data_IF_712137890756
#
_entry.id   IF_712137890756
#
_cell.length_a   1.000
_cell.length_b   1.000
_cell.length_c   1.000
_cell.angle_alpha   90.00
_cell.angle_beta   90.00
_cell.angle_gamma   90.00
#
_symmetry.space_group_name_H-M   'P 1'
#
loop_
_entity.id
_entity.type
_entity.pdbx_description
1 polymer ?
#
# COMPACT_ATOMS: atom_id res chain seq x y z
N UNK A 1 48.55 27.92 -46.10
CA UNK A 1 47.88 27.35 -44.23
C UNK A 1 46.58 27.84 -44.27
N UNK A 2 45.60 27.17 -44.98
CA UNK A 2 43.88 27.40 -45.12
C UNK A 2 43.47 27.18 -43.77
N UNK A 3 43.24 28.28 -43.14
CA UNK A 3 42.17 28.46 -41.42
C UNK A 3 40.94 27.89 -42.15
N UNK A 4 41.12 26.64 -41.76
CA UNK A 4 39.38 25.68 -41.76
C UNK A 4 38.42 26.59 -40.80
N UNK A 5 37.79 27.90 -41.21
CA UNK A 5 36.88 28.51 -40.34
C UNK A 5 35.82 27.28 -40.71
N UNK A 6 35.85 26.48 -39.60
CA UNK A 6 34.30 25.39 -39.14
C UNK A 6 33.32 26.50 -39.06
N UNK A 7 31.63 26.85 -40.29
CA UNK A 7 31.12 27.17 -40.06
C UNK A 7 30.64 27.01 -38.40
N UNK A 8 30.41 27.95 -37.96
CA UNK A 8 30.04 28.04 -36.31
C UNK A 8 28.59 27.38 -35.86
N UNK A 9 27.34 27.40 -37.12
CA UNK A 9 26.51 26.48 -37.08
C UNK A 9 26.52 25.22 -37.15
N UNK A 10 27.51 23.92 -37.52
CA UNK A 10 27.80 23.45 -37.62
C UNK A 10 27.75 22.20 -35.72
N UNK A 11 28.28 23.39 -35.21
CA UNK A 11 28.45 22.97 -33.73
C UNK A 11 27.16 23.31 -32.99
N UNK A 12 26.24 24.09 -33.34
CA UNK A 12 25.83 24.51 -32.04
C UNK A 12 24.28 23.68 -32.55
N UNK A 13 24.27 23.35 -33.72
CA UNK A 13 23.34 21.86 -34.17
C UNK A 13 23.05 20.61 -33.05
N UNK A 14 24.34 20.16 -33.46
CA UNK A 14 24.18 19.05 -33.04
C UNK A 14 24.26 18.99 -31.18
N UNK A 15 24.74 20.41 -30.72
CA UNK A 15 24.15 20.79 -29.04
C UNK A 15 23.32 20.88 -28.91
N UNK A 16 22.12 21.48 -29.51
CA UNK A 16 21.17 21.65 -29.40
C UNK A 16 20.33 20.25 -29.47
N UNK A 17 20.51 19.01 -30.21
CA UNK A 17 20.42 18.01 -30.79
C UNK A 17 20.19 16.95 -29.30
N UNK A 18 21.58 17.36 -28.74
CA UNK A 18 21.95 16.56 -27.90
C UNK A 18 21.52 16.99 -26.74
N UNK A 19 21.29 17.94 -26.24
CA UNK A 19 20.20 19.20 -25.42
C UNK A 19 18.83 18.15 -24.87
N UNK A 20 18.35 18.34 -26.56
CA UNK A 20 16.76 18.03 -26.73
C UNK A 20 17.32 16.23 -26.00
N UNK A 21 18.39 15.46 -26.58
CA UNK A 21 18.19 13.61 -26.36
C UNK A 21 18.41 13.78 -24.65
N UNK A 22 18.98 14.14 -23.93
CA UNK A 22 19.56 14.70 -22.61
C UNK A 22 17.99 15.05 -22.05
N UNK A 23 17.13 15.73 -22.65
CA UNK A 23 16.15 16.39 -21.70
C UNK A 23 14.58 14.99 -22.02
N UNK A 24 14.50 14.58 -23.20
CA UNK A 24 13.61 13.18 -23.64
C UNK A 24 14.28 11.75 -22.54
N UNK A 25 15.88 11.74 -22.22
CA UNK A 25 16.34 10.69 -21.46
C UNK A 25 15.72 11.22 -20.06
N UNK A 26 16.02 12.28 -19.42
CA UNK A 26 15.24 12.74 -17.98
C UNK A 26 14.12 12.91 -17.98
N UNK A 27 13.14 13.20 -18.82
CA UNK A 27 11.93 12.92 -18.71
C UNK A 27 11.02 11.54 -18.63
N UNK A 28 12.18 10.36 -19.69
CA UNK A 28 11.20 9.21 -19.99
C UNK A 28 11.26 8.48 -18.66
N UNK A 29 12.53 8.63 -18.06
CA UNK A 29 13.07 7.88 -16.52
C UNK A 29 12.17 8.74 -15.75
N UNK A 30 11.92 10.00 -15.52
CA UNK A 30 11.39 10.54 -14.96
C UNK A 30 9.40 10.17 -14.50
N UNK A 31 9.52 9.86 -16.04
CA UNK A 31 7.63 9.51 -16.02
C UNK A 31 7.78 8.33 -15.34
N UNK A 32 8.58 6.94 -16.07
CA UNK A 32 8.44 5.69 -15.65
C UNK A 32 8.42 5.36 -14.30
N UNK A 33 9.43 6.10 -13.82
CA UNK A 33 9.47 6.14 -11.81
C UNK A 33 8.40 6.61 -11.47
N UNK A 34 7.57 7.64 -12.09
CA UNK A 34 6.81 8.17 -11.01
C UNK A 34 5.16 7.03 -11.25
N UNK A 35 4.80 6.63 -12.73
CA UNK A 35 3.97 5.58 -12.82
C UNK A 35 4.30 4.81 -12.01
N UNK A 36 5.08 4.03 -11.60
CA UNK A 36 5.62 2.56 -10.81
C UNK A 36 5.18 3.29 -9.22
N UNK A 37 5.82 4.55 -8.63
CA UNK A 37 5.53 5.01 -7.73
C UNK A 37 4.03 5.47 -7.76
N UNK A 38 3.39 5.59 -8.72
CA UNK A 38 1.90 5.49 -8.12
C UNK A 38 1.03 4.48 -8.25
N UNK A 39 1.51 3.51 -8.94
CA UNK A 39 0.81 2.02 -8.44
C UNK A 39 1.07 1.41 -7.68
N UNK A 40 2.61 1.74 -6.93
CA UNK A 40 3.00 0.89 -5.39
C UNK A 40 2.07 1.56 -4.22
N UNK A 41 1.91 3.20 -4.52
CA UNK A 41 0.88 4.15 -3.65
C UNK A 41 -0.29 3.39 -3.80
N UNK A 42 -0.86 3.42 -4.62
CA UNK A 42 -2.37 2.76 -5.10
C UNK A 42 -2.37 1.76 -4.27
N UNK A 43 -1.65 0.86 -4.55
CA UNK A 43 -1.67 -0.58 -3.78
C UNK A 43 -1.59 -0.81 -2.72
N UNK A 44 -0.66 -0.10 -1.98
CA UNK A 44 -0.50 -0.14 -0.44
C UNK A 44 -1.87 0.60 0.55
N UNK A 45 -2.37 2.06 -0.61
CA UNK A 45 -3.32 2.17 -0.08
C UNK A 45 -4.95 1.11 -0.18
N UNK A 46 -4.80 0.35 -0.87
CA UNK A 46 -5.87 -0.29 -1.03
C UNK A 46 -5.31 -1.98 0.18
N UNK A 47 -4.10 -2.15 0.24
CA UNK A 47 -3.90 -2.66 1.40
C UNK A 47 -4.36 -2.37 2.95
N UNK A 48 -3.86 -0.97 2.96
CA UNK A 48 -4.34 -0.37 4.31
C UNK A 48 -5.71 -0.04 4.73
N UNK A 49 -6.59 -0.11 3.70
CA UNK A 49 -8.12 0.10 3.86
C UNK A 49 -8.40 -1.10 4.40
N UNK A 50 -7.81 -2.84 3.33
CA UNK A 50 -8.27 -3.68 3.58
C UNK A 50 -7.85 -4.35 4.99
N UNK A 51 -6.81 -4.66 4.90
CA UNK A 51 -6.14 -4.07 6.71
C UNK A 51 -7.25 -3.21 7.98
N UNK A 52 -7.71 -2.55 7.39
CA UNK A 52 -9.13 -1.75 8.04
C UNK A 52 -9.85 -2.16 8.88
N UNK A 53 -10.64 -2.71 6.99
CA UNK A 53 -12.23 -3.22 7.14
C UNK A 53 -11.75 -4.65 7.98
N UNK A 54 -10.55 -5.81 7.65
CA UNK A 54 -10.33 -6.68 8.71
C UNK A 54 -10.31 -6.31 9.70
N UNK A 55 -9.67 -5.27 10.30
CA UNK A 55 -10.06 -4.93 11.93
C UNK A 55 -11.07 -4.92 12.61
N UNK A 56 -12.09 -3.94 11.54
CA UNK A 56 -13.67 -3.59 11.94
C UNK A 56 -14.13 -5.12 12.37
N UNK A 57 -13.97 -5.86 10.99
CA UNK A 57 -15.19 -7.45 11.35
C UNK A 57 -14.44 -8.07 12.29
N UNK A 58 -13.58 -8.26 12.52
CA UNK A 58 -13.09 -8.55 13.67
C UNK A 58 -13.28 -8.24 15.23
N UNK A 59 -13.48 -6.93 15.50
CA UNK A 59 -14.24 -6.41 16.18
C UNK A 59 -15.58 -6.79 16.35
N UNK A 60 -16.53 -6.35 15.21
CA UNK A 60 -17.56 -6.73 15.20
C UNK A 60 -18.33 -8.47 15.16
N UNK A 61 -17.33 -9.63 14.79
CA UNK A 61 -17.03 -10.71 15.49
C UNK A 61 -16.89 -10.77 16.73
N UNK A 62 -16.13 -10.43 17.85
CA UNK A 62 -16.13 -10.44 18.82
C UNK A 62 -17.42 -9.30 19.88
N UNK A 63 -17.67 -8.36 19.02
CA UNK A 63 -18.34 -7.72 19.74
C UNK A 63 -20.28 -9.08 19.76
N UNK A 64 -20.07 -9.23 18.65
CA UNK A 64 -21.88 -10.33 18.70
C UNK A 64 -21.49 -11.34 19.55
N UNK A 65 -20.14 -12.53 19.75
CA UNK A 65 -19.65 -12.77 20.21
C UNK A 65 -20.58 -12.96 21.86
N UNK A 66 -19.37 -11.88 22.48
CA UNK A 66 -20.23 -11.56 23.59
C UNK A 66 -21.49 -11.12 23.81
N UNK A 67 -22.18 -10.44 22.84
CA UNK A 67 -23.56 -10.19 23.05
C UNK A 67 -24.70 -11.23 23.37
N UNK A 68 -23.89 -12.56 22.27
CA UNK A 68 -24.66 -13.67 22.10
C UNK A 68 -24.37 -14.78 23.94
N UNK A 69 -23.17 -14.43 24.04
CA UNK A 69 -22.76 -15.57 25.38
C UNK A 69 -23.31 -14.97 26.48
N UNK A 70 -23.53 -12.65 26.86
CA UNK A 70 -24.10 -12.81 27.69
C UNK A 70 -26.00 -12.30 27.65
N UNK A 71 -26.16 -12.90 26.83
CA UNK A 71 -27.92 -12.59 26.80
C UNK A 71 -28.20 -13.65 26.36
N UNK A 72 -27.63 -14.94 25.57
CA UNK A 72 -28.38 -16.42 24.96
C UNK A 72 -29.54 -15.87 23.56
N UNK A 73 -29.36 -14.20 23.17
CA UNK A 73 -30.36 -14.16 22.15
C UNK A 73 -29.49 -14.00 20.83
N UNK A 74 -29.90 -14.96 20.01
CA UNK A 74 -29.34 -15.55 18.56
C UNK A 74 -29.30 -14.13 17.54
N UNK A 75 -30.08 -12.88 18.21
CA UNK A 75 -30.07 -12.07 17.17
C UNK A 75 -28.30 -11.01 17.67
N UNK A 76 -27.81 -11.41 18.46
CA UNK A 76 -26.51 -11.12 18.40
C UNK A 76 -25.23 -11.86 17.49
N UNK A 77 -26.25 -12.85 16.71
CA UNK A 77 -25.39 -13.47 15.62
C UNK A 77 -25.40 -12.82 14.62
N UNK A 78 -26.39 -12.38 14.07
CA UNK A 78 -26.27 -11.92 12.79
C UNK A 78 -25.58 -11.04 12.15
N UNK A 79 -24.52 -10.24 12.68
CA UNK A 79 -23.70 -9.58 12.28
C UNK A 79 -22.37 -10.93 12.47
N UNK A 80 -22.27 -11.64 12.80
CA UNK A 80 -21.37 -12.66 13.53
C UNK A 80 -21.02 -13.38 11.51
N UNK A 81 -22.04 -14.01 11.46
CA UNK A 81 -22.15 -14.74 10.13
C UNK A 81 -22.13 -13.60 9.02
N UNK A 82 -22.40 -12.73 9.11
CA UNK A 82 -22.11 -11.50 8.00
C UNK A 82 -20.52 -11.34 7.96
N UNK A 83 -20.13 -10.89 9.22
CA UNK A 83 -18.63 -10.35 8.96
C UNK A 83 -17.71 -11.80 8.51
N UNK A 84 -17.99 -13.02 9.29
CA UNK A 84 -16.95 -14.03 8.87
C UNK A 84 -17.15 -14.55 7.41
N UNK A 85 -17.86 -14.39 6.07
CA UNK A 85 -17.68 -13.86 5.14
C UNK A 85 -16.68 -12.79 4.06
N UNK A 86 -16.83 -11.55 4.65
CA UNK A 86 -16.07 -10.71 4.89
C UNK A 86 -14.47 -10.83 5.43
N UNK A 87 -14.36 -11.66 6.48
CA UNK A 87 -12.70 -11.90 6.76
C UNK A 87 -12.37 -12.51 5.76
N UNK A 88 -13.14 -13.56 5.33
CA UNK A 88 -12.28 -14.77 4.27
C UNK A 88 -11.95 -13.72 2.89
N UNK A 89 -13.26 -13.40 2.27
CA UNK A 89 -13.08 -12.19 1.22
C UNK A 89 -11.81 -11.61 1.21
N UNK A 90 -11.85 -10.59 2.62
CA UNK A 90 -10.07 -9.82 2.78
C UNK A 90 -9.42 -10.15 2.88
N UNK A 91 -9.03 -11.65 3.41
CA UNK A 91 -7.98 -12.28 3.87
C UNK A 91 -7.52 -12.78 2.53
N UNK A 92 -8.31 -13.15 1.40
CA UNK A 92 -8.44 -13.63 -0.01
C UNK A 92 -7.49 -12.30 -0.41
N UNK A 93 -7.93 -11.40 -0.89
CA UNK A 93 -7.68 -10.25 -1.31
C UNK A 93 -6.40 -9.78 -1.44
N UNK A 94 -5.89 -9.45 0.73
CA UNK A 94 -4.96 -9.55 0.65
C UNK A 94 -3.63 -10.08 0.78
N UNK A 95 -3.90 -11.91 0.47
CA UNK A 95 -2.95 -12.70 0.25
C UNK A 95 -2.63 -12.48 -0.90
N UNK A 96 -3.56 -12.11 -2.25
CA UNK A 96 -3.04 -11.54 -3.45
C UNK A 96 -1.71 -10.88 -3.31
N UNK A 97 -1.75 -9.55 -2.60
CA UNK A 97 -0.87 -8.57 -2.68
C UNK A 97 0.23 -9.33 -2.00
N UNK A 98 0.21 -9.75 -0.38
CA UNK A 98 1.60 -10.46 0.16
C UNK A 98 2.39 -11.65 -0.61
N UNK A 99 1.33 -11.85 -1.40
CA UNK A 99 2.40 -13.22 -2.23
C UNK A 99 3.21 -12.42 -3.18
N UNK A 100 2.47 -10.92 -4.05
CA UNK A 100 3.32 -10.54 -5.26
C UNK A 100 4.35 -9.95 -4.35
N UNK A 101 4.33 -9.05 -3.09
CA UNK A 101 5.07 -8.30 -2.34
C UNK A 101 6.10 -9.23 -0.74
N UNK A 102 6.57 -9.72 -1.49
CA UNK A 102 7.53 -10.94 -0.20
C UNK A 102 7.75 -9.99 1.00
N UNK A 103 8.19 -8.15 1.22
CA UNK A 103 8.42 -8.03 1.95
C UNK A 103 7.71 -8.12 3.75
N UNK A 104 6.47 -8.40 3.39
CA UNK A 104 5.56 -8.46 4.67
C UNK A 104 4.86 -9.71 4.60
N UNK A 105 5.41 -10.90 3.79
CA UNK A 105 4.65 -12.12 4.04
C UNK A 105 4.90 -12.49 5.19
N UNK A 106 5.84 -12.64 5.63
CA UNK A 106 5.80 -13.19 6.68
C UNK A 106 4.97 -13.28 8.12
N UNK A 107 4.58 -11.60 8.36
CA UNK A 107 3.34 -10.65 9.27
C UNK A 107 2.40 -11.15 8.72
N UNK A 108 2.36 -11.01 7.34
CA UNK A 108 0.54 -11.15 7.03
C UNK A 108 0.46 -12.43 7.42
N UNK A 109 1.47 -13.73 7.09
CA UNK A 109 1.24 -15.23 7.53
C UNK A 109 0.90 -15.54 9.08
N UNK A 110 1.43 -14.05 9.92
CA UNK A 110 1.40 -15.03 11.52
C UNK A 110 -0.44 -14.14 11.67
N UNK A 111 -0.25 -12.57 10.70
CA UNK A 111 -1.57 -11.88 11.66
C UNK A 111 -2.87 -13.26 11.03
N UNK A 112 -2.90 -13.89 9.84
CA UNK A 112 -3.59 -15.10 9.15
C UNK A 112 -3.86 -15.90 9.97
N UNK A 113 -2.93 -16.26 10.85
CA UNK A 113 -2.74 -17.79 12.00
C UNK A 113 -3.34 -17.10 13.47
N UNK A 114 -3.33 -15.94 13.67
CA UNK A 114 -4.25 -15.13 14.39
C UNK A 114 -5.69 -14.88 13.97
N UNK A 115 -5.79 -14.71 13.54
CA UNK A 115 -7.46 -14.86 12.82
C UNK A 115 -8.00 -15.71 13.42
N UNK A 116 -7.20 -16.86 12.07
CA UNK A 116 -7.84 -18.43 12.19
C UNK A 116 -8.13 -19.68 13.65
N UNK A 117 -7.32 -18.45 13.98
CA UNK A 117 -7.49 -18.99 15.83
C UNK A 117 -8.52 -18.02 16.56
N UNK A 118 -8.92 -17.25 16.44
CA UNK A 118 -9.74 -16.16 17.04
C UNK A 118 -11.12 -16.65 16.25
N UNK A 119 -10.95 -16.66 15.15
CA UNK A 119 -12.80 -17.28 14.58
C UNK A 119 -12.51 -18.78 15.07
N UNK A 120 -11.93 -19.40 15.43
CA UNK A 120 -12.10 -21.00 15.81
C UNK A 120 -12.51 -20.70 17.51
N UNK A 121 -12.22 -19.90 18.08
CA UNK A 121 -12.48 -19.71 19.21
C UNK A 121 -13.81 -19.06 19.43
N UNK A 122 -13.94 -17.96 18.73
CA UNK A 122 -15.77 -17.41 18.81
C UNK A 122 -16.32 -18.51 18.44
N UNK A 123 -15.88 -19.49 17.27
CA UNK A 123 -16.83 -20.91 16.76
C UNK A 123 -17.34 -21.26 17.94
N UNK A 124 -16.11 -22.06 18.55
CA UNK A 124 -16.58 -22.98 19.35
C UNK A 124 -17.29 -22.45 20.69
N UNK A 125 -17.02 -21.31 21.27
CA UNK A 125 -17.76 -20.63 21.99
C UNK A 125 -19.43 -20.55 21.93
N UNK A 126 -19.68 -20.00 20.69
CA UNK A 126 -20.56 -19.89 19.86
C UNK A 126 -21.76 -21.08 20.14
N UNK A 127 -21.00 -22.05 19.52
CA UNK A 127 -21.54 -23.61 19.53
C UNK A 127 -22.17 -23.97 20.82
N UNK A 128 -20.93 -24.47 21.87
CA UNK A 128 -21.17 -25.00 22.67
C UNK A 128 -22.09 -24.09 23.65
N UNK A 129 -22.48 -22.42 23.70
CA UNK A 129 -23.53 -21.92 24.50
C UNK A 129 -24.94 -22.45 23.77
N UNK A 130 -24.86 -22.60 22.14
CA UNK A 130 -25.91 -22.83 21.40
C UNK A 130 -26.63 -24.36 22.01
N UNK A 131 -25.21 -25.15 22.11
CA UNK A 131 -26.06 -26.70 22.93
C UNK A 131 -26.43 -26.71 24.59
N UNK A 132 -26.26 -25.49 25.42
CA UNK A 132 -26.21 -25.44 26.37
C UNK A 132 -25.77 -25.34 27.46
N UNK A 133 -24.39 -25.73 27.09
CA UNK A 133 -22.94 -26.24 28.07
C UNK A 133 -22.46 -25.00 28.21
N UNK A 134 -23.20 -24.56 29.37
CA UNK A 134 -22.48 -23.50 30.15
C UNK A 134 -21.07 -23.53 30.68
N UNK A 135 -20.61 -24.50 31.34
CA UNK A 135 -19.45 -24.45 32.08
C UNK A 135 -18.43 -24.32 31.11
N UNK A 136 -18.19 -25.15 29.91
CA UNK A 136 -17.49 -25.56 28.80
C UNK A 136 -17.21 -24.12 28.09
N UNK A 137 -18.32 -23.57 27.53
CA UNK A 137 -17.92 -22.35 27.06
C UNK A 137 -17.61 -20.79 27.77
N UNK A 138 -18.01 -20.87 29.30
CA UNK A 138 -16.85 -20.16 30.12
C UNK A 138 -15.89 -20.79 30.24
N UNK A 139 -15.66 -21.92 30.24
CA UNK A 139 -14.13 -22.19 30.71
C UNK A 139 -13.10 -21.83 29.08
N UNK A 140 -13.44 -21.74 27.82
CA UNK A 140 -12.95 -21.66 27.23
C UNK A 140 -12.81 -19.94 26.92
N UNK A 141 -13.49 -19.07 27.15
CA UNK A 141 -13.64 -17.80 27.48
C UNK A 141 -12.45 -17.36 28.45
N UNK A 142 -12.50 -18.08 29.43
CA UNK A 142 -11.33 -18.27 30.65
C UNK A 142 -10.09 -18.03 30.56
N UNK A 143 -10.08 -19.13 29.51
CA UNK A 143 -8.60 -19.02 29.33
C UNK A 143 -7.87 -17.42 28.73
N UNK A 144 -8.16 -17.30 28.46
CA UNK A 144 -7.36 -15.70 27.98
C UNK A 144 -7.19 -15.92 26.42
N UNK A 145 -7.17 -16.65 25.94
CA UNK A 145 -6.90 -17.55 24.44
C UNK A 145 -7.31 -16.25 23.48
N UNK A 146 -9.06 -15.98 23.41
CA UNK A 146 -9.42 -15.32 22.74
C UNK A 146 -9.13 -13.69 22.94
N UNK A 147 -8.17 -13.47 23.88
CA UNK A 147 -8.02 -11.96 24.55
C UNK A 147 -6.68 -11.87 23.64
N UNK A 148 -5.61 -12.71 24.07
CA UNK A 148 -4.45 -13.07 23.77
C UNK A 148 -4.00 -13.14 21.48
N UNK A 149 -4.90 -13.71 21.13
CA UNK A 149 -5.25 -13.74 19.73
C UNK A 149 -5.51 -12.44 18.74
N UNK A 150 -6.98 -12.23 19.64
CA UNK A 150 -7.13 -10.22 19.50
C UNK A 150 -6.00 -9.79 19.36
N UNK A 151 -5.29 -9.67 20.78
CA UNK A 151 -4.50 -8.49 20.50
C UNK A 151 -3.04 -9.00 19.75
N UNK A 152 -2.90 -10.24 19.28
CA UNK A 152 -1.78 -10.31 17.93
C UNK A 152 -2.44 -10.04 17.40
N UNK A 153 -3.87 -10.31 17.39
CA UNK A 153 -4.37 -9.60 15.91
C UNK A 153 -4.37 -7.95 15.54
N UNK A 154 -4.32 -7.25 16.62
CA UNK A 154 -4.42 -6.00 16.37
C UNK A 154 -2.71 -5.33 16.22
N UNK A 155 -1.39 -6.03 16.90
CA UNK A 155 -0.23 -5.89 17.01
C UNK A 155 -0.19 -5.88 15.47
N UNK A 156 -0.02 -7.26 14.89
CA UNK A 156 0.14 -7.80 13.78
C UNK A 156 -0.21 -6.42 12.90
N UNK A 157 -1.47 -6.60 12.87
CA UNK A 157 -2.16 -5.63 11.97
C UNK A 157 -1.67 -4.13 11.71
N UNK A 158 -1.75 -3.89 13.18
CA UNK A 158 -0.38 -2.22 13.04
C UNK A 158 0.51 -2.31 12.43
N UNK A 159 1.63 -3.21 12.44
CA UNK A 159 2.68 -3.09 11.72
C UNK A 159 2.30 -3.37 10.34
N UNK A 160 1.59 -4.27 10.02
CA UNK A 160 1.54 -4.32 8.24
C UNK A 160 0.96 -2.84 8.45
N UNK A 161 0.26 -2.06 8.67
CA UNK A 161 -0.67 -0.57 8.12
C UNK A 161 1.18 0.00 8.15
N UNK A 162 1.92 0.30 9.26
CA UNK A 162 3.22 0.68 9.56
C UNK A 162 3.82 1.07 7.98
N UNK A 163 4.09 -0.46 8.08
CA UNK A 163 4.91 -0.55 6.80
C UNK A 163 4.08 -0.39 5.29
N UNK A 164 2.96 0.13 5.25
CA UNK A 164 1.94 -0.03 3.96
C UNK A 164 2.03 1.40 4.10
N UNK A 165 1.96 2.39 5.30
CA UNK A 165 2.28 3.79 5.19
C UNK A 165 3.23 4.15 4.50
N UNK A 166 4.63 4.01 5.17
CA UNK A 166 6.13 4.26 4.77
C UNK A 166 6.37 3.58 3.39
N UNK A 167 5.88 2.80 3.17
CA UNK A 167 5.33 2.84 0.80
C UNK A 167 4.71 3.75 0.56
N UNK A 168 3.56 4.26 1.18
CA UNK A 168 3.16 5.57 0.75
C UNK A 168 4.20 6.42 0.69
N UNK A 169 5.06 6.81 1.39
CA UNK A 169 5.27 8.05 2.26
C UNK A 169 6.99 8.28 0.93
N UNK A 170 7.73 7.02 0.83
CA UNK A 170 8.56 6.52 -0.15
C UNK A 170 7.94 6.69 -1.57
N UNK A 171 6.69 6.42 -1.97
CA UNK A 171 6.43 7.10 -3.30
C UNK A 171 5.92 8.21 -3.10
N UNK A 172 5.37 8.48 -2.31
CA UNK A 172 5.64 10.14 -2.42
C UNK A 172 6.33 10.83 -2.79
N UNK A 173 7.43 11.02 -1.99
CA UNK A 173 9.15 11.24 -2.63
C UNK A 173 9.60 10.87 -3.70
N UNK A 174 9.14 10.00 -3.97
CA UNK A 174 9.88 9.62 -5.14
C UNK A 174 9.03 10.37 -6.53
N UNK A 175 7.88 10.37 -6.13
CA UNK A 175 6.86 11.05 -7.46
C UNK A 175 7.33 12.80 -7.06
N UNK A 176 7.72 13.75 -6.00
CA UNK A 176 8.03 14.60 -5.98
C UNK A 176 9.35 15.09 -6.34
N UNK A 177 10.39 14.16 -6.17
CA UNK A 177 12.07 13.69 -6.69
C UNK A 177 11.69 14.21 -8.45
N UNK A 178 10.75 13.49 -8.88
CA UNK A 178 10.52 13.27 -10.34
C UNK A 178 10.03 14.45 -11.22
N UNK A 179 9.19 15.09 -10.80
CA UNK A 179 8.38 16.18 -11.00
C UNK A 179 9.65 17.12 -10.71
N UNK A 180 10.42 17.32 -9.76
CA UNK A 180 11.14 18.57 -9.25
C UNK A 180 12.45 18.26 -10.56
N UNK A 181 13.20 16.77 -10.99
CA UNK A 181 14.02 16.91 -12.04
C UNK A 181 13.52 17.65 -13.31
N UNK A 182 12.32 17.10 -13.45
CA UNK A 182 11.74 17.03 -14.70
C UNK A 182 11.34 18.99 -15.05
N UNK A 183 11.06 19.51 -13.88
CA UNK A 183 10.88 20.98 -13.45
C UNK A 183 12.56 21.53 -14.23
N UNK A 184 13.44 21.10 -13.68
CA UNK A 184 14.42 21.75 -13.64
C UNK A 184 15.34 21.51 -14.77
N UNK A 185 14.74 20.31 -15.84
CA UNK A 185 15.35 19.58 -17.10
C UNK A 185 14.31 20.65 -17.89
N UNK A 186 13.28 21.24 -18.13
CA UNK A 186 12.72 21.94 -18.50
C UNK A 186 13.19 23.35 -19.17
N UNK A 187 13.43 23.88 -17.99
CA UNK A 187 13.86 25.53 -17.29
C UNK A 187 15.29 25.36 -18.28
N UNK A 188 16.38 24.12 -18.26
CA UNK A 188 17.57 24.32 -18.95
C UNK A 188 17.65 24.48 -20.40
N UNK A 189 16.51 23.45 -20.85
CA UNK A 189 16.23 23.31 -22.29
C UNK A 189 15.43 24.71 -22.31
N UNK A 190 14.72 25.01 -21.94
CA UNK A 190 14.28 26.58 -22.46
C UNK A 190 15.20 27.56 -22.45
N UNK A 191 15.89 27.48 -21.31
CA UNK A 191 17.14 28.52 -20.90
C UNK A 191 18.06 28.01 -22.35
N UNK A 192 18.36 27.32 -22.68
CA UNK A 192 19.86 27.13 -23.83
C UNK A 192 19.06 27.09 -25.21
N UNK A 193 17.65 27.17 -25.37
CA UNK A 193 16.80 27.67 -27.13
C UNK A 193 17.01 28.89 -26.87
N UNK A 194 16.27 29.87 -25.91
CA UNK A 194 16.58 31.18 -25.94
C UNK A 194 18.17 31.57 -25.98
N UNK A 195 18.78 30.99 -25.57
CA UNK A 195 20.60 31.48 -25.83
C UNK A 195 20.73 30.98 -26.84
N UNK A 196 20.56 30.16 -27.72
CA UNK A 196 20.67 29.82 -29.02
C UNK A 196 20.22 30.51 -30.02
N UNK A 197 18.45 30.76 -30.05
CA UNK A 197 17.85 32.26 -30.78
C UNK A 197 18.62 33.35 -30.23
N UNK A 198 18.75 33.88 -29.42
CA UNK A 198 19.80 34.95 -28.91
C UNK A 198 21.17 35.22 -29.81
N UNK A 199 21.75 34.27 -29.77
CA UNK A 199 23.01 33.91 -30.48
C UNK A 199 22.71 34.03 -32.40
N UNK A 200 21.57 33.57 -32.51
CA UNK A 200 21.32 33.23 -33.88
C UNK A 200 20.94 35.00 -33.96
N UNK A 201 20.08 35.76 -33.42
CA UNK A 201 19.33 37.41 -33.76
C UNK A 201 21.13 37.95 -33.71
N UNK A 202 21.69 37.99 -33.33
CA UNK A 202 22.66 38.17 -33.59
C UNK A 202 24.23 38.38 -34.86
N UNK A 203 23.65 37.42 -35.51
CA UNK A 203 23.87 36.87 -36.29
C UNK A 203 23.79 37.79 -37.67
N UNK A 204 22.83 38.09 -37.32
CA UNK A 204 21.91 39.28 -38.26
C UNK A 204 22.20 40.63 -38.24
#
# INVERSE_FOLDING_TARGET
>A
MRKFVMPKMAISMPLAVLAVCLLVIINETGYSRSSAAVADMAQAQQTREGLSTLMQSMLDAETSQRGFLLTGDTRYLEPYERVNAEITKTLDSLRGFYVENQADLAEYSQLLRHIERKMSEIDVTVRLRKEGNEDAWKFVVTTDVGREQMEAVRVQASTLLASSSRRIDVAQEQIARALRLSRVGIALVALAGLLAFYLYLRQT
#
